data_IF_269122072141
#
_entry.id   IF_269122072141
#
_cell.length_a   1.000
_cell.length_b   1.000
_cell.length_c   1.000
_cell.angle_alpha   90.00
_cell.angle_beta   90.00
_cell.angle_gamma   90.00
#
_symmetry.space_group_name_H-M   'P 1'
#
loop_
_entity.id
_entity.type
_entity.pdbx_description
1 polymer ?
#
# COMPACT_ATOMS: atom_id res chain seq x y z
N UNK A 1 1.71 9.09 -5.27
CA UNK A 1 2.76 7.87 -5.77
C UNK A 1 2.93 7.61 -6.90
N UNK A 2 2.16 8.69 -8.35
CA UNK A 2 2.69 8.04 -9.43
C UNK A 2 4.05 7.98 -9.89
N UNK A 3 4.31 9.19 -9.35
CA UNK A 3 6.09 10.08 -9.60
C UNK A 3 6.95 8.57 -9.23
N UNK A 4 6.50 8.23 -7.97
CA UNK A 4 7.57 6.92 -7.65
C UNK A 4 7.29 5.50 -8.24
N UNK A 5 6.10 5.01 -8.53
CA UNK A 5 6.22 4.44 -9.67
C UNK A 5 6.76 4.33 -10.99
N UNK A 6 6.78 5.89 -11.46
CA UNK A 6 7.25 5.61 -12.63
C UNK A 6 9.37 6.18 -12.79
N UNK A 7 9.71 6.37 -11.54
CA UNK A 7 10.78 6.36 -11.12
C UNK A 7 11.54 4.70 -11.11
N UNK A 8 10.43 3.73 -10.54
CA UNK A 8 11.13 2.73 -10.41
C UNK A 8 10.35 1.54 -11.50
N UNK A 9 10.57 1.67 -12.71
CA UNK A 9 9.94 0.32 -13.36
C UNK A 9 10.00 -0.98 -12.87
N UNK A 10 11.10 -1.65 -12.08
CA UNK A 10 10.87 -2.74 -11.70
C UNK A 10 10.11 -2.72 -10.19
N UNK A 11 9.58 -1.39 -9.61
CA UNK A 11 8.69 -1.65 -8.45
C UNK A 11 7.13 -2.18 -9.27
N UNK A 12 6.17 -2.23 -10.72
CA UNK A 12 5.90 -2.40 -11.50
C UNK A 12 5.38 -3.75 -11.40
N UNK A 13 6.72 -4.42 -11.16
CA UNK A 13 6.81 -5.98 -11.75
C UNK A 13 6.92 -6.85 -10.30
N UNK A 14 6.66 -5.98 -9.13
CA UNK A 14 6.84 -6.52 -7.84
C UNK A 14 5.16 -6.29 -6.99
N UNK A 15 4.66 -5.04 -7.66
CA UNK A 15 3.43 -4.32 -6.65
C UNK A 15 2.15 -5.07 -7.46
N UNK A 16 1.24 -5.55 -7.27
CA UNK A 16 -0.13 -5.12 -7.89
C UNK A 16 -0.82 -4.01 -7.64
N UNK A 17 -0.57 -2.93 -8.90
CA UNK A 17 -1.00 -1.45 -8.87
C UNK A 17 -2.33 -1.79 -9.36
N UNK A 18 -2.92 -1.16 -8.29
CA UNK A 18 -4.78 -1.04 -9.09
C UNK A 18 -4.97 0.77 -8.81
N UNK A 19 -5.34 1.12 -9.44
CA UNK A 19 -5.84 2.41 -10.34
C UNK A 19 -7.45 2.30 -10.06
N UNK A 20 -7.96 2.99 -8.81
CA UNK A 20 -9.56 2.53 -8.36
C UNK A 20 -10.21 4.15 -8.35
N UNK A 21 -11.61 3.85 -8.81
CA UNK A 21 -12.12 5.28 -8.65
C UNK A 21 -12.33 5.99 -7.54
N UNK A 22 -12.43 7.40 -7.03
CA UNK A 22 -12.45 8.08 -6.27
C UNK A 22 -13.66 7.92 -5.40
N UNK A 23 -14.58 7.10 -5.81
CA UNK A 23 -16.27 7.52 -5.75
C UNK A 23 -16.04 5.93 -4.43
N UNK A 24 -16.59 6.55 -3.33
CA UNK A 24 -17.02 5.53 -2.05
C UNK A 24 -18.41 4.78 -2.20
N UNK A 25 -18.74 3.91 -1.62
CA UNK A 25 -17.51 2.49 -1.58
C UNK A 25 -16.80 2.20 -2.06
N UNK A 26 -15.16 2.09 -2.24
CA UNK A 26 -14.36 1.40 -2.78
C UNK A 26 -13.86 0.41 -2.81
N UNK A 27 -15.26 -1.07 -3.86
CA UNK A 27 -15.15 -2.36 -3.07
C UNK A 27 -13.59 -3.09 -3.47
N UNK A 28 -12.65 -2.56 -4.30
CA UNK A 28 -11.23 -3.17 -4.14
C UNK A 28 -10.93 -3.28 -2.78
N UNK A 29 -11.12 -2.17 -2.14
CA UNK A 29 -10.25 -1.90 -0.88
C UNK A 29 -10.94 -2.42 0.12
N UNK A 30 -12.58 -2.34 0.18
CA UNK A 30 -13.04 -2.81 1.27
C UNK A 30 -12.95 -4.50 0.76
N UNK A 31 -12.81 -5.04 -0.23
CA UNK A 31 -12.51 -6.24 -0.28
C UNK A 31 -11.29 -6.65 0.97
N UNK A 32 -10.56 -5.79 0.77
CA UNK A 32 -9.46 -6.27 1.58
C UNK A 32 -8.90 -5.96 3.01
N UNK A 33 -9.56 -4.29 3.35
CA UNK A 33 -9.38 -3.78 4.69
C UNK A 33 -10.85 -3.43 5.71
N UNK A 34 -12.29 -3.89 4.88
CA UNK A 34 -12.78 -3.36 5.48
C UNK A 34 -13.20 -2.05 4.93
N UNK A 35 -14.65 -1.28 5.09
CA UNK A 35 -15.40 -0.89 4.79
C UNK A 35 -14.87 0.85 5.97
N UNK A 36 -14.32 0.88 6.53
CA UNK A 36 -13.04 1.60 7.47
C UNK A 36 -12.19 1.71 6.94
N UNK A 37 -11.17 1.33 6.33
CA UNK A 37 -10.30 1.82 5.71
C UNK A 37 -10.00 1.77 4.22
N UNK A 38 -10.89 2.18 3.46
CA UNK A 38 -11.00 3.18 2.08
C UNK A 38 -10.17 3.91 1.57
N UNK A 39 -8.99 4.49 2.44
CA UNK A 39 -8.19 5.70 2.12
C UNK A 39 -7.29 5.44 0.92
N UNK A 40 -6.80 5.72 0.34
CA UNK A 40 -6.00 6.38 -1.04
C UNK A 40 -5.04 7.50 -1.08
N UNK A 41 -3.72 7.23 -0.69
CA UNK A 41 -3.33 6.17 -1.11
C UNK A 41 -3.23 5.04 -0.35
N UNK A 42 -3.12 3.55 -0.42
CA UNK A 42 -2.64 1.90 0.19
C UNK A 42 -2.14 1.22 -0.08
N UNK A 43 -1.38 0.50 0.46
CA UNK A 43 -0.96 -0.39 0.31
C UNK A 43 -1.15 -1.51 1.23
N UNK A 44 -1.26 -2.80 0.64
CA UNK A 44 -2.06 -3.72 1.19
C UNK A 44 -1.01 -4.76 1.32
N UNK A 45 -0.10 -5.53 2.42
CA UNK A 45 0.72 -6.27 2.48
C UNK A 45 -0.55 -7.86 1.91
N UNK A 46 0.94 -8.72 1.42
CA UNK A 46 0.36 -10.08 0.97
C UNK A 46 0.30 -10.89 2.72
N UNK A 47 -0.56 -11.74 2.82
CA UNK A 47 -1.16 -12.56 3.67
C UNK A 47 0.30 -13.32 4.31
N UNK A 48 1.37 -13.64 3.23
CA UNK A 48 2.56 -14.28 3.35
C UNK A 48 3.65 -13.90 4.20
N UNK A 49 3.32 -12.23 3.95
CA UNK A 49 3.89 -11.04 4.46
C UNK A 49 3.89 -11.18 6.19
N UNK A 50 5.24 -11.40 6.80
CA UNK A 50 5.10 -11.17 8.35
C UNK A 50 4.88 -9.60 8.56
N UNK A 51 3.83 -9.15 9.10
CA UNK A 51 3.60 -7.91 9.23
C UNK A 51 4.49 -6.93 10.35
N UNK A 52 4.85 -5.71 9.28
CA UNK A 52 6.13 -4.94 10.25
C UNK A 52 5.47 -4.24 11.33
N UNK A 53 6.18 -3.63 12.24
CA UNK A 53 5.14 -3.16 13.49
C UNK A 53 5.20 -1.71 12.90
N UNK A 54 5.68 -1.17 11.96
CA UNK A 54 4.72 0.37 11.48
C UNK A 54 3.69 -0.16 10.77
N UNK A 55 3.37 -1.07 10.26
CA UNK A 55 2.22 -1.43 9.47
C UNK A 55 1.11 -1.26 10.27
N UNK A 56 -0.09 -0.29 9.70
CA UNK A 56 -1.64 -0.80 10.33
C UNK A 56 -2.49 -2.07 9.92
N UNK A 57 -3.15 -2.78 11.11
CA UNK A 57 -4.01 -3.94 10.81
C UNK A 57 -5.11 -3.87 10.87
N UNK A 58 -5.87 -3.84 9.54
CA UNK A 58 -7.29 -3.68 9.38
C UNK A 58 -8.09 -4.38 10.72
N UNK A 59 -8.84 -4.33 11.31
CA UNK A 59 -9.69 -5.27 12.29
C UNK A 59 -10.79 -6.05 11.64
N UNK A 60 -11.13 -5.48 10.53
CA UNK A 60 -12.08 -6.50 9.88
C UNK A 60 -11.64 -7.45 9.09
N UNK A 61 -10.16 -7.59 8.44
CA UNK A 61 -9.75 -8.67 8.18
C UNK A 61 -8.50 -9.11 8.05
N UNK A 62 -7.73 -8.21 9.30
CA UNK A 62 -6.88 -9.12 10.08
C UNK A 62 -5.13 -8.23 9.10
N UNK A 63 -5.80 -7.86 7.78
CA UNK A 63 -4.54 -7.60 7.18
C UNK A 63 -3.81 -6.47 7.49
N UNK A 64 -2.52 -6.72 6.99
CA UNK A 64 -1.78 -5.41 7.22
C UNK A 64 -1.46 -4.46 6.06
N UNK A 65 -1.39 -3.10 6.30
CA UNK A 65 -1.37 -2.27 5.19
C UNK A 65 -0.72 -0.74 5.55
N UNK A 66 -0.71 0.24 4.64
CA UNK A 66 0.19 1.64 4.73
C UNK A 66 -0.73 2.48 4.51
N UNK A 67 -0.75 3.32 5.24
CA UNK A 67 -2.00 4.54 4.42
C UNK A 67 -0.77 5.55 4.37
N UNK A 68 -1.24 5.98 3.02
CA UNK A 68 -0.57 7.69 2.34
C UNK A 68 0.58 7.25 2.42
N UNK A 69 0.73 8.35 1.10
CA UNK A 69 2.03 8.16 0.47
C UNK A 69 3.63 8.36 1.32
N UNK A 70 3.45 8.72 2.07
CA UNK A 70 4.81 8.80 3.17
C UNK A 70 4.75 7.32 3.41
N UNK A 71 4.19 6.40 4.59
CA UNK A 71 4.29 5.67 4.70
C UNK A 71 4.51 4.84 3.93
N UNK A 72 3.68 4.73 2.88
CA UNK A 72 4.46 3.37 1.80
C UNK A 72 5.67 4.03 0.82
N UNK A 73 6.16 5.14 1.12
CA UNK A 73 7.52 5.49 0.55
C UNK A 73 8.82 4.78 1.52
N UNK A 74 8.38 5.44 2.72
CA UNK A 74 9.41 4.67 3.55
C UNK A 74 9.70 2.96 3.66
N UNK A 75 8.38 2.43 3.67
CA UNK A 75 8.38 1.00 3.73
C UNK A 75 8.84 0.14 2.89
N UNK A 76 8.77 0.98 1.33
CA UNK A 76 9.48 0.69 -0.19
C UNK A 76 10.67 1.17 -0.14
N UNK A 77 11.36 2.25 0.20
CA UNK A 77 12.87 2.32 0.15
C UNK A 77 13.27 0.97 1.72
N UNK A 78 12.60 0.80 2.81
CA UNK A 78 13.43 0.14 3.28
C UNK A 78 13.66 -1.51 2.67
N UNK A 79 12.16 -1.97 2.24
CA UNK A 79 11.96 -3.72 1.81
C UNK A 79 12.69 -3.61 0.31
N UNK A 80 12.82 -3.08 -0.48
CA UNK A 80 13.16 -2.97 -2.00
C UNK A 80 14.53 -1.92 -2.16
N UNK A 81 14.97 -1.37 -1.27
CA UNK A 81 16.24 -0.77 -0.89
C UNK A 81 15.96 0.70 -1.64
N UNK A 82 14.99 0.58 -2.30
CA UNK A 82 15.20 2.04 -3.30
C UNK A 82 14.94 2.99 -3.01
N UNK A 83 15.79 4.11 -2.97
CA UNK A 83 16.31 5.63 -2.78
C UNK A 83 16.61 6.11 -1.26
N UNK A 84 17.41 6.87 -1.64
CA UNK A 84 17.66 8.14 -0.32
C UNK A 84 16.44 9.14 -0.60
N UNK A 85 15.91 9.72 0.53
CA UNK A 85 15.03 10.95 0.40
C UNK A 85 16.33 11.98 -0.22
N UNK A 86 15.79 12.70 -1.30
CA UNK A 86 16.54 14.00 -1.54
C UNK A 86 15.82 15.11 -0.52
#
# INVERSE_FOLDING_TARGET
MEGLLKYVPDLESKLDVRRIDFQRPRPDIVKFLGEENQGTPVLILDETMEAPPEAQVSEATGRAFFLGEIEISKFLHRELGIIKPH
#
